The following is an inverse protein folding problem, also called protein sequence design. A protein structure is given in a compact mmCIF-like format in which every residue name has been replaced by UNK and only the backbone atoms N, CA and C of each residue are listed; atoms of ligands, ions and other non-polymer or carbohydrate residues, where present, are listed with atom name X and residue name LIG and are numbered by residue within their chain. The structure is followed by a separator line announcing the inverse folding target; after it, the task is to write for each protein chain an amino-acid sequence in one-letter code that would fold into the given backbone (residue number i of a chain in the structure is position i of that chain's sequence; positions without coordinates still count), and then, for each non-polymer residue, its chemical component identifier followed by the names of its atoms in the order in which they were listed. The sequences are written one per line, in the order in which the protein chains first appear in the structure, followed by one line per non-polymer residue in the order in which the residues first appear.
data_IF_210611164261
#
_entry.id   IF_210611164261
#
_cell.length_a   1.000
_cell.length_b   1.000
_cell.length_c   1.000
_cell.angle_alpha   90.00
_cell.angle_beta   90.00
_cell.angle_gamma   90.00
#
_symmetry.space_group_name_H-M   'P 1'
#
loop_
_entity.id
_entity.type
_entity.pdbx_description
1 polymer ?
#
# COMPACT_ATOMS: atom_id res chain seq x y z
N UNK A 1 5.17 5.24 0.99
CA UNK A 1 4.62 4.32 1.56
C UNK A 1 5.14 4.83 2.94
N UNK A 2 6.50 5.33 3.53
CA UNK A 2 6.99 6.13 4.16
C UNK A 2 6.34 6.91 4.89
N UNK A 3 5.75 7.83 3.80
CA UNK A 3 4.40 8.69 4.86
C UNK A 3 3.44 8.44 4.79
N UNK A 4 2.28 7.13 4.15
CA UNK A 4 1.35 6.43 5.03
C UNK A 4 1.59 5.64 5.97
N UNK A 5 2.68 5.47 6.24
CA UNK A 5 2.84 4.46 7.70
C UNK A 5 3.19 5.07 8.81
N UNK A 6 4.07 6.52 8.48
CA UNK A 6 3.63 7.87 9.53
C UNK A 6 2.97 7.84 10.13
N UNK A 7 1.77 8.02 8.98
CA UNK A 7 0.28 8.72 9.36
C UNK A 7 -0.67 7.71 10.36
N UNK A 8 -0.24 6.01 9.58
CA UNK A 8 -0.61 4.92 10.60
C UNK A 8 0.09 5.07 11.61
N UNK A 9 1.20 5.03 12.32
CA UNK A 9 1.46 5.20 13.35
C UNK A 9 1.34 6.33 14.26
N UNK A 10 1.09 7.77 13.42
CA UNK A 10 0.89 9.02 14.50
C UNK A 10 -0.87 9.17 14.49
N UNK A 11 -1.96 9.53 13.92
CA UNK A 11 -2.52 9.23 13.41
C UNK A 11 -3.79 8.11 12.98
N UNK A 12 -3.40 7.13 12.74
CA UNK A 12 -4.22 5.84 11.96
C UNK A 12 -5.02 5.02 13.17
N UNK A 13 -5.60 4.19 13.14
CA UNK A 13 -6.87 3.93 14.04
C UNK A 13 -6.29 3.31 15.32
N UNK A 14 -4.72 3.44 15.51
CA UNK A 14 -4.14 2.53 16.56
C UNK A 14 -3.51 3.72 17.72
N UNK A 15 -3.27 5.12 17.24
CA UNK A 15 -2.36 6.64 17.64
C UNK A 15 -1.44 5.83 18.28
N UNK A 16 -0.46 5.36 18.09
CA UNK A 16 0.78 4.73 18.77
C UNK A 16 1.85 5.42 19.45
N UNK A 17 1.43 7.20 19.18
CA UNK A 17 2.16 7.92 19.92
C UNK A 17 1.46 8.05 21.07
N UNK A 18 1.43 7.44 22.52
CA UNK A 18 0.62 7.44 23.52
C UNK A 18 1.28 6.68 24.64
N UNK A 19 0.73 6.46 25.83
CA UNK A 19 1.37 6.21 27.07
C UNK A 19 0.67 4.39 26.93
N UNK A 20 -0.22 3.69 26.58
CA UNK A 20 -0.74 2.41 26.15
C UNK A 20 0.23 1.86 25.05
N UNK A 21 1.14 2.65 23.93
CA UNK A 21 2.24 2.16 23.05
C UNK A 21 3.49 2.00 23.50
N UNK A 22 3.57 2.61 24.68
CA UNK A 22 5.06 3.21 24.66
C UNK A 22 5.44 3.47 25.87
N UNK A 23 6.44 3.23 26.89
CA UNK A 23 6.84 2.98 28.08
C UNK A 23 6.56 1.83 28.88
N UNK A 24 7.12 2.08 30.18
CA UNK A 24 6.99 0.46 30.84
C UNK A 24 5.94 -0.07 31.14
N UNK A 25 4.98 0.25 31.12
CA UNK A 25 3.38 0.21 31.38
C UNK A 25 2.28 -0.24 30.28
N UNK A 26 3.29 0.19 28.93
CA UNK A 26 2.81 -0.13 27.76
C UNK A 26 2.38 -1.16 27.21
N UNK A 27 1.53 -1.59 26.14
CA UNK A 27 1.12 -2.82 25.97
C UNK A 27 0.18 -3.66 26.33
N UNK A 28 -0.86 -2.97 26.79
CA UNK A 28 -2.65 -3.12 27.15
C UNK A 28 -3.23 -3.30 25.80
N UNK A 29 -3.10 -2.62 25.31
CA UNK A 29 -3.90 -2.48 23.81
C UNK A 29 -3.34 -3.93 22.69
N UNK A 30 -2.33 -4.30 22.94
CA UNK A 30 -1.37 -5.11 22.07
C UNK A 30 -1.94 -6.62 22.82
N UNK A 31 -1.92 -6.90 24.28
CA UNK A 31 -2.17 -8.00 25.26
C UNK A 31 -3.74 -7.84 24.58
N UNK A 32 -4.60 -7.37 24.51
CA UNK A 32 -5.70 -7.38 24.74
C UNK A 32 -6.45 -7.43 23.48
N UNK A 33 -5.62 -6.92 21.88
CA UNK A 33 -5.57 -7.78 20.68
C UNK A 33 -5.36 -8.88 20.92
N UNK A 34 -4.04 -9.09 21.23
CA UNK A 34 -3.77 -11.09 21.18
C UNK A 34 -4.60 -11.89 21.17
N UNK A 35 -4.71 -11.15 22.90
CA UNK A 35 -6.02 -12.49 23.78
C UNK A 35 -7.49 -12.45 22.39
N UNK A 36 -7.91 -11.50 22.30
CA UNK A 36 -8.79 -11.45 20.98
C UNK A 36 -8.63 -12.54 19.99
N UNK A 37 -7.46 -12.23 19.10
CA UNK A 37 -7.29 -12.81 18.09
C UNK A 37 -6.85 -14.32 18.55
N UNK A 38 -6.66 -14.55 19.33
CA UNK A 38 -6.29 -16.52 20.01
C UNK A 38 -7.78 -16.68 20.23
N UNK A 39 -8.42 -15.91 21.13
CA UNK A 39 -10.14 -16.37 20.96
C UNK A 39 -10.97 -16.59 20.01
N UNK A 40 -10.81 -14.93 19.12
CA UNK A 40 -11.02 -15.38 17.41
C UNK A 40 -10.85 -16.78 16.77
N UNK A 41 -10.35 -17.45 17.16
CA UNK A 41 -9.75 -18.72 16.53
C UNK A 41 -8.78 -18.38 15.36
N UNK A 42 -7.45 -17.74 15.69
CA UNK A 42 -6.47 -17.51 14.46
C UNK A 42 -5.70 -18.68 14.84
N UNK A 43 -4.39 -18.81 13.98
CA UNK A 43 -3.72 -20.12 13.51
C UNK A 43 -3.09 -20.57 14.38
N UNK A 44 -3.12 -22.17 15.03
CA UNK A 44 -2.56 -22.68 15.63
C UNK A 44 -1.08 -22.77 15.95
N UNK A 45 -0.59 -22.21 15.43
CA UNK A 45 0.98 -21.72 15.46
C UNK A 45 1.67 -20.68 16.02
N UNK A 46 0.14 -19.43 15.37
CA UNK A 46 0.56 -18.17 15.73
C UNK A 46 -0.36 -17.83 17.07
N UNK A 47 -1.42 -18.52 17.06
CA UNK A 47 -1.91 -18.57 18.79
C UNK A 47 -0.67 -19.12 19.63
N UNK A 48 0.38 -19.98 19.44
CA UNK A 48 1.34 -20.33 20.43
C UNK A 48 2.39 -19.49 20.81
N UNK A 49 2.86 -18.37 19.33
CA UNK A 49 3.28 -17.65 19.76
C UNK A 49 3.06 -16.25 20.25
N UNK A 50 1.56 -15.95 20.26
CA UNK A 50 0.73 -14.81 21.04
C UNK A 50 1.00 -15.36 22.36
N UNK A 51 0.47 -16.15 22.88
CA UNK A 51 0.51 -16.71 24.42
C UNK A 51 1.55 -16.96 25.61
N UNK A 52 2.72 -17.48 24.24
CA UNK A 52 4.03 -17.49 24.74
C UNK A 52 4.82 -16.54 24.75
N UNK A 53 4.51 -15.49 23.86
CA UNK A 53 5.85 -14.72 23.49
C UNK A 53 5.36 -13.14 23.39
N UNK A 54 4.30 -13.01 22.90
CA UNK A 54 3.77 -11.36 22.53
C UNK A 54 3.12 -11.09 24.01
N UNK A 55 2.12 -12.14 24.53
CA UNK A 55 0.96 -11.73 25.98
C UNK A 55 2.05 -11.37 27.30
N UNK A 56 2.74 -12.60 27.26
CA UNK A 56 3.97 -12.25 28.70
C UNK A 56 4.96 -11.09 29.20
N UNK A 57 5.14 -10.48 27.13
CA UNK A 57 6.08 -9.54 26.92
C UNK A 57 5.45 -8.18 26.21
N UNK A 58 4.20 -8.28 26.51
CA UNK A 58 3.57 -7.68 25.70
C UNK A 58 3.91 -5.68 25.43
N UNK A 59 4.11 -5.50 26.68
CA UNK A 59 5.20 -4.13 26.70
C UNK A 59 6.38 -4.02 26.15
N UNK A 60 6.99 -4.40 26.11
CA UNK A 60 8.37 -4.67 25.51
C UNK A 60 8.28 -5.16 24.03
N UNK A 61 7.10 -5.79 23.44
CA UNK A 61 6.77 -5.75 22.02
C UNK A 61 5.90 -4.90 21.35
N UNK A 62 5.30 -4.23 22.54
CA UNK A 62 4.71 -2.52 22.07
C UNK A 62 6.03 -1.43 21.87
N UNK A 63 7.00 -1.22 22.95
CA UNK A 63 7.62 -0.17 22.58
C UNK A 63 8.44 -0.81 20.79
N UNK A 64 8.86 -2.44 20.91
CA UNK A 64 9.54 -2.63 19.98
C UNK A 64 8.65 -2.81 18.65
N UNK A 65 7.29 -2.58 18.47
CA UNK A 65 6.71 -2.55 17.46
C UNK A 65 6.73 -1.14 16.74
N UNK A 66 6.64 -0.16 18.20
CA UNK A 66 6.35 1.22 17.50
C UNK A 66 7.99 2.23 17.08
N UNK A 67 9.23 1.62 17.47
CA UNK A 67 10.12 1.93 17.66
C UNK A 67 10.28 1.35 16.04
N UNK A 68 10.04 0.04 15.70
CA UNK A 68 10.68 -0.60 14.42
C UNK A 68 9.56 0.17 13.19
N UNK A 69 7.79 0.06 13.08
CA UNK A 69 7.40 1.39 12.42
C UNK A 69 7.63 2.36 12.02
N UNK A 70 8.28 3.60 13.41
CA UNK A 70 9.21 4.56 13.14
C UNK A 70 10.15 4.53 12.09
N UNK A 71 11.22 3.38 12.61
CA UNK A 71 12.50 3.44 11.92
C UNK A 71 12.20 2.99 10.08
N UNK A 72 11.64 1.51 10.25
CA UNK A 72 11.61 1.53 8.30
C UNK A 72 10.05 2.36 7.93
N UNK A 73 9.41 3.41 8.50
CA UNK A 73 9.04 4.16 8.01
C UNK A 73 9.78 5.51 7.10
N UNK A 74 10.72 5.82 8.15
CA UNK A 74 11.58 7.04 7.88
C UNK A 74 12.63 6.31 7.12
N UNK A 75 12.92 5.16 7.30
CA UNK A 75 14.04 4.82 6.45
C UNK A 75 13.68 4.61 4.34
N UNK A 76 12.26 4.11 4.75
CA UNK A 76 11.75 4.16 3.55
C UNK A 76 11.17 5.54 3.14
N UNK A 77 11.20 6.33 3.74
CA UNK A 77 10.62 7.43 3.59
C UNK A 77 12.02 8.45 2.71
N UNK A 78 13.43 8.45 3.10
CA UNK A 78 14.34 8.66 2.59
C UNK A 78 15.41 7.91 1.89
N UNK A 79 14.62 6.53 1.36
CA UNK A 79 15.03 5.41 0.75
C UNK A 79 16.78 5.61 1.74
N UNK A 80 16.68 5.25 2.75
CA UNK A 80 18.05 4.42 2.82
C UNK A 80 18.11 3.09 4.11
N UNK A 81 18.48 2.34 3.24
CA UNK A 81 18.51 1.14 3.68
C UNK A 81 17.35 0.45 3.59
N UNK A 82 16.61 0.67 2.18
CA UNK A 82 15.75 0.53 1.66
C UNK A 82 14.95 -0.91 1.57
N UNK A 83 16.06 -1.68 0.81
CA UNK A 83 15.69 -3.25 1.32
C UNK A 83 15.70 -3.81 2.83
N UNK A 84 16.46 -3.32 3.80
CA UNK A 84 16.71 -4.07 4.86
C UNK A 84 15.61 -3.33 5.79
N UNK A 85 14.84 -2.09 5.32
CA UNK A 85 13.47 -1.80 6.13
C UNK A 85 12.30 -2.35 5.35
N UNK A 86 12.36 -2.37 4.63
CA UNK A 86 11.49 -3.26 3.50
C UNK A 86 11.19 -4.55 4.18
N UNK A 87 12.21 -5.54 4.38
CA UNK A 87 12.25 -6.60 5.14
C UNK A 87 11.48 -6.73 6.49
N UNK A 88 12.07 -5.88 7.37
CA UNK A 88 11.42 -5.56 8.47
C UNK A 88 10.00 -5.26 8.64
N UNK A 89 9.91 -4.33 7.44
CA UNK A 89 8.55 -4.28 7.44
C UNK A 89 7.60 -5.11 6.90
N UNK A 90 7.62 -6.21 6.45
CA UNK A 90 7.31 -7.18 5.60
C UNK A 90 7.09 -8.36 6.82
N UNK A 91 8.02 -8.00 7.89
CA UNK A 91 8.10 -8.68 8.93
C UNK A 91 6.93 -8.37 9.88
N UNK A 92 7.16 -7.37 10.25
CA UNK A 92 6.08 -6.53 11.16
C UNK A 92 4.62 -6.74 10.36
N UNK A 93 4.70 -6.61 9.12
CA UNK A 93 3.26 -6.72 8.75
C UNK A 93 2.75 -8.25 8.59
N UNK A 94 3.77 -9.21 8.21
CA UNK A 94 2.99 -10.42 8.99
C UNK A 94 2.48 -11.07 9.76
N UNK A 95 2.97 -10.50 11.24
CA UNK A 95 2.54 -10.96 12.53
C UNK A 95 0.94 -9.99 12.30
N UNK A 96 0.70 -8.64 11.99
CA UNK A 96 -0.20 -8.00 11.93
C UNK A 96 -1.66 -8.93 11.11
N UNK A 97 -1.21 -9.42 9.98
CA UNK A 97 -1.98 -10.08 9.39
C UNK A 97 -2.03 -10.82 10.28
N UNK A 98 -1.81 -12.16 10.98
CA UNK A 98 -2.32 -13.21 11.36
C UNK A 98 -2.93 -12.88 12.48
N UNK A 99 -2.91 -11.65 13.19
CA UNK A 99 -4.03 -11.24 14.29
C UNK A 99 -5.37 -10.41 13.38
N UNK A 100 -5.74 -11.00 12.96
CA UNK A 100 -6.89 -11.27 12.03
C UNK A 100 -6.78 -9.48 11.86
N UNK A 101 -6.34 -8.59 12.35
CA UNK A 101 -6.91 -6.98 11.93
C UNK A 101 -6.88 -6.38 10.65
N UNK A 102 -8.19 -6.37 10.47
CA UNK A 102 -8.38 -5.99 8.73
C UNK A 102 -8.32 -4.62 8.82
N UNK A 103 -8.07 -4.07 9.61
CA UNK A 103 -7.87 -2.37 9.51
C UNK A 103 -6.08 -2.24 9.30
N UNK A 104 -5.57 -2.95 9.22
CA UNK A 104 -4.01 -2.90 8.41
C UNK A 104 -4.16 -4.05 7.15
N UNK A 105 -4.22 -3.22 6.02
CA UNK A 105 -4.60 -3.71 5.11
C UNK A 105 -3.12 -4.30 4.78
N UNK A 106 -3.34 -6.03 3.95
CA UNK A 106 -2.41 -6.13 3.72
C UNK A 106 -1.59 -5.77 2.06
N UNK A 107 -2.62 -4.81 1.51
CA UNK A 107 -2.01 -3.55 0.83
C UNK A 107 -0.82 -2.96 0.98
N UNK A 108 -0.19 -2.80 2.61
CA UNK A 108 0.73 -2.58 2.87
C UNK A 108 1.95 -3.26 2.89
N UNK A 109 1.97 -4.60 3.04
CA UNK A 109 2.75 -5.71 2.67
C UNK A 109 3.34 -5.58 0.98
N UNK A 110 2.24 -5.40 0.23
CA UNK A 110 2.50 -5.42 -0.91
C UNK A 110 2.99 -4.08 -1.91
N UNK A 111 2.74 -3.36 -1.27
CA UNK A 111 3.57 -1.89 -2.13
C UNK A 111 4.85 -2.08 -1.28
N UNK A 112 5.66 -3.03 0.02
CA UNK A 112 6.71 -2.93 0.30
C UNK A 112 7.45 -3.81 0.08
N UNK A 113 7.18 -5.37 -0.43
CA UNK A 113 7.27 -5.94 -1.04
C UNK A 113 7.69 -5.58 -2.82
N UNK A 114 6.65 -4.42 -3.48
CA UNK A 114 7.70 -4.10 -4.16
C UNK A 114 8.83 -3.29 -4.20
N UNK A 115 8.74 -2.58 -3.30
CA UNK A 115 9.86 -1.63 -3.14
C UNK A 115 11.02 -2.74 -2.92
N UNK A 116 10.75 -3.32 -2.48
CA UNK A 116 12.04 -4.65 -1.88
C UNK A 116 12.59 -5.17 -3.47
N UNK A 117 11.82 -5.20 -3.88
CA UNK A 117 12.55 -5.77 -5.60
C UNK A 117 12.51 -4.76 -6.29
N UNK A 118 12.10 -3.58 -6.42
CA UNK A 118 12.50 -2.40 -6.98
C UNK A 118 13.69 -2.09 -7.11
N UNK A 119 14.23 -1.99 -6.01
CA UNK A 119 15.15 -1.58 -5.08
C UNK A 119 15.17 -0.15 -5.38
N UNK A 120 14.00 0.64 -5.01
CA UNK A 120 13.93 2.05 -5.31
C UNK A 120 14.92 3.34 -4.20
N UNK A 121 15.35 2.66 -3.41
CA UNK A 121 16.55 3.64 -2.10
C UNK A 121 17.93 3.68 -3.42
N UNK A 122 17.85 2.66 -4.16
CA UNK A 122 18.93 2.71 -4.73
C UNK A 122 19.07 3.61 -5.92
N UNK A 123 17.78 3.28 -7.00
CA UNK A 123 17.50 4.36 -7.98
C UNK A 123 17.22 6.31 -7.10
N UNK A 124 16.56 6.13 -6.02
CA UNK A 124 15.90 7.20 -5.78
C UNK A 124 16.14 7.85 -4.59
N UNK A 125 16.80 7.15 -3.57
CA UNK A 125 16.98 7.36 -2.20
C UNK A 125 18.21 7.87 -1.57
N UNK A 126 18.65 7.74 -0.97
CA UNK A 126 19.92 8.25 0.19
C UNK A 126 20.75 6.84 -0.33
N UNK A 127 20.27 5.70 -0.48
CA UNK A 127 20.83 4.87 -0.53
C UNK A 127 21.93 4.72 -1.83
N UNK A 128 21.43 5.09 -2.99
CA UNK A 128 21.94 5.80 -5.10
C UNK A 128 22.89 7.19 -4.17
N UNK A 129 22.44 7.52 -3.21
CA UNK A 129 23.40 9.02 -3.29
C UNK A 129 24.70 8.96 -2.69
N UNK A 130 24.69 8.19 -1.86
CA UNK A 130 26.04 7.04 -0.49
C UNK A 130 26.72 6.22 -1.58
N UNK A 131 25.55 5.37 -2.29
CA UNK A 131 26.57 4.62 -3.00
C UNK A 131 27.93 5.54 -4.11
N UNK A 132 27.47 6.23 -4.62
CA UNK A 132 28.10 7.65 -5.35
C UNK A 132 29.63 8.04 -4.34
N UNK A 133 29.78 7.49 -3.27
CA UNK A 133 31.07 7.92 -2.59
C UNK A 133 31.64 7.25 -2.53
N UNK A 134 33.32 7.64 -2.16
CA UNK A 134 34.07 6.33 -2.39
C UNK A 134 34.79 6.51 -1.17
N UNK A 135 34.10 6.77 0.11
CA UNK A 135 34.32 6.55 1.48
C UNK A 135 34.13 4.74 2.07
N UNK A 136 34.67 4.39 3.11
CA UNK A 136 34.44 3.37 3.86
C UNK A 136 33.18 2.57 4.02
N UNK A 137 32.75 3.84 4.66
CA UNK A 137 31.43 4.07 5.01
C UNK A 137 30.44 4.27 3.85
N UNK A 138 30.45 4.53 2.80
CA UNK A 138 29.73 4.07 1.28
C UNK A 138 29.71 2.56 0.94
N UNK A 139 30.90 2.12 1.10
CA UNK A 139 30.99 0.54 0.41
C UNK A 139 30.29 -0.65 1.89
N UNK A 140 30.56 -0.03 3.17
CA UNK A 140 29.69 -0.54 3.95
C UNK A 140 28.07 -0.49 3.95
N UNK A 141 27.22 0.85 3.75
CA UNK A 141 26.09 0.89 3.59
C UNK A 141 26.07 0.20 2.38
N UNK A 142 26.25 0.49 1.32
CA UNK A 142 25.92 -0.25 0.36
C UNK A 142 25.86 -2.06 0.52
N UNK A 143 26.89 -2.37 1.23
CA UNK A 143 27.01 -4.10 1.25
C UNK A 143 25.84 -4.24 2.48
N UNK A 144 25.04 -3.26 3.09
CA UNK A 144 23.77 -3.28 3.44
C UNK A 144 22.66 -3.19 2.89
N UNK A 145 22.62 -2.35 1.87
CA UNK A 145 21.30 -2.21 1.34
C UNK A 145 21.07 -3.06 -0.21
N UNK A 146 22.33 -3.38 -0.46
CA UNK A 146 22.02 -4.70 -1.73
C UNK A 146 22.23 -6.00 -0.54
N UNK A 147 21.70 -5.97 0.23
CA UNK A 147 21.34 -7.33 1.24
C UNK A 147 20.18 -7.96 0.83
N UNK A 148 20.59 -9.23 0.31
CA UNK A 148 18.85 -9.69 0.15
C UNK A 148 18.53 -10.30 -1.54
N UNK A 149 19.73 -10.01 -2.00
CA UNK A 149 19.57 -10.68 -3.55
C UNK A 149 19.59 -12.20 -3.18
N UNK A 150 18.61 -12.72 -3.61
CA UNK A 150 18.22 -14.17 -3.77
C UNK A 150 19.02 -15.16 -5.27
N UNK A 151 19.77 -16.07 -4.86
CA UNK A 151 20.02 -16.88 -5.64
C UNK A 151 18.94 -17.23 -6.43
N UNK A 152 19.19 -17.10 -7.96
CA UNK A 152 18.27 -17.99 -8.44
C UNK A 152 18.02 -19.31 -8.76
N UNK A 153 18.89 -20.21 -8.61
CA UNK A 153 18.93 -21.59 -8.34
C UNK A 153 17.92 -21.97 -6.79
N UNK A 154 17.37 -21.06 -6.40
CA UNK A 154 16.43 -21.37 -4.97
C UNK A 154 15.18 -20.97 -5.43
N UNK A 155 15.20 -20.14 -6.48
CA UNK A 155 13.61 -19.38 -7.13
C UNK A 155 12.54 -20.74 -7.17
N UNK A 156 13.32 -22.02 -7.79
CA UNK A 156 11.61 -23.14 -8.03
C UNK A 156 11.62 -23.67 -6.30
N UNK A 157 12.96 -23.51 -5.80
CA UNK A 157 12.03 -23.31 -3.86
C UNK A 157 11.52 -23.01 -3.06
N UNK A 158 11.63 -21.87 -3.82
CA UNK A 158 10.62 -20.60 -2.86
C UNK A 158 9.58 -20.42 -3.54
N UNK A 159 9.31 -20.79 -4.59
CA UNK A 159 8.05 -21.15 -5.12
C UNK A 159 6.96 -21.66 -5.01
N UNK A 160 7.68 -23.17 -4.69
CA UNK A 160 7.04 -23.95 -4.10
C UNK A 160 6.82 -23.84 -2.54
N UNK A 161 7.35 -23.32 -2.07
CA UNK A 161 7.34 -22.79 -0.49
C UNK A 161 6.48 -21.77 -0.23
N UNK A 162 6.46 -21.05 -1.45
CA UNK A 162 5.13 -20.06 -1.78
C UNK A 162 3.73 -20.30 -1.70
N UNK A 163 3.96 -21.46 -2.90
CA UNK A 163 2.72 -22.54 -3.17
C UNK A 163 2.03 -22.65 -2.07
N UNK A 164 2.73 -24.01 -1.54
CA UNK A 164 2.34 -24.48 -0.01
C UNK A 164 1.97 -23.34 0.96
N UNK A 165 2.75 -22.35 1.23
CA UNK A 165 1.96 -21.23 2.04
C UNK A 165 0.21 -21.13 2.01
N UNK A 166 0.44 -20.94 0.57
CA UNK A 166 -1.29 -20.35 0.07
C UNK A 166 -1.87 -21.24 0.04
N UNK A 167 -1.55 -22.62 0.04
CA UNK A 167 -2.52 -23.27 -0.07
C UNK A 167 -2.71 -23.70 1.52
N UNK A 168 -1.91 -23.68 2.39
CA UNK A 168 -2.24 -23.77 3.60
C UNK A 168 -3.37 -23.17 4.25
N UNK A 169 -3.32 -21.50 3.90
CA UNK A 169 -4.64 -20.56 4.29
C UNK A 169 -5.53 -20.89 3.40
N UNK A 170 -5.23 -21.41 2.09
CA UNK A 170 -6.80 -21.52 1.42
C UNK A 170 -7.53 -22.86 2.17
N UNK A 171 -6.96 -23.81 2.65
CA UNK A 171 -6.91 -24.72 3.34
C UNK A 171 -8.01 -24.28 4.76
N UNK A 172 -7.44 -23.15 5.05
CA UNK A 172 -8.24 -22.97 6.47
C UNK A 172 -8.67 -21.82 5.98
N UNK A 173 -9.31 -21.80 5.29
CA UNK A 173 -11.03 -20.63 4.72
C UNK A 173 -11.77 -21.39 5.51
N UNK A 174 -12.56 -22.56 4.78
CA UNK A 174 -13.48 -23.21 5.34
C UNK A 174 -13.92 -23.55 6.73
N UNK A 175 -12.58 -24.31 7.24
CA UNK A 175 -12.78 -24.27 9.12
C UNK A 175 -13.50 -23.19 9.72
N UNK A 176 -13.01 -21.83 8.66
CA UNK A 176 -13.47 -20.53 10.05
C UNK A 176 -14.79 -20.15 9.92
N UNK A 177 -15.75 -21.13 8.81
CA UNK A 177 -17.06 -20.76 8.92
C UNK A 177 -17.40 -19.50 7.68
N UNK A 178 -19.39 -19.65 7.54
CA UNK A 178 -19.51 -18.77 6.06
C UNK A 178 -19.47 -17.25 6.26
N UNK A 179 -18.75 -17.03 7.48
CA UNK A 179 -19.05 -15.48 7.70
C UNK A 179 -17.47 -14.91 7.44
N UNK A 180 -17.68 -14.50 6.33
CA UNK A 180 -16.65 -13.62 5.71
C UNK A 180 -16.22 -12.16 6.73
N UNK A 181 -17.20 -11.71 7.11
CA UNK A 181 -17.46 -11.05 8.40
C UNK A 181 -16.03 -11.22 9.19
N UNK A 182 -15.64 -12.08 9.15
CA UNK A 182 -14.02 -12.50 10.23
C UNK A 182 -13.42 -12.29 9.94
N UNK A 183 -12.35 -11.00 10.08
CA UNK A 183 -10.88 -10.50 9.19
C UNK A 183 -10.03 -11.46 9.21
N UNK A 184 -10.25 -12.91 9.94
CA UNK A 184 -9.35 -13.62 9.64
C UNK A 184 -9.39 -14.69 8.17
N UNK A 185 -10.76 -14.76 7.85
CA UNK A 185 -11.10 -15.47 6.82
C UNK A 185 -10.32 -14.87 5.37
N UNK A 186 -10.75 -13.30 5.61
CA UNK A 186 -10.62 -12.49 4.40
C UNK A 186 -8.57 -12.38 4.57
N UNK A 187 -7.99 -12.13 5.56
CA UNK A 187 -6.99 -11.92 5.83
C UNK A 187 -6.17 -13.73 4.89
N UNK A 188 -6.68 -14.88 5.02
CA UNK A 188 -6.64 -16.20 4.75
C UNK A 188 -6.84 -16.26 3.24
N UNK A 189 -7.85 -15.63 2.67
CA UNK A 189 -8.02 -15.58 0.80
C UNK A 189 -6.81 -13.67 0.30
N UNK A 190 -6.64 -13.33 1.65
CA UNK A 190 -5.52 -12.30 1.32
C UNK A 190 -3.87 -13.09 0.50
N UNK A 191 -3.65 -13.74 2.08
CA UNK A 191 -2.56 -13.87 2.02
C UNK A 191 -2.45 -15.75 1.23
N UNK A 192 -3.29 -16.11 0.83
CA UNK A 192 -3.21 -17.32 -0.48
C UNK A 192 -3.33 -16.44 -1.94
N UNK A 193 -4.09 -15.24 -2.12
CA UNK A 193 -3.48 -13.70 -3.28
C UNK A 193 -2.41 -14.42 -3.89
N UNK A 194 -1.51 -13.40 -2.31
CA UNK A 194 -0.13 -13.15 -1.98
C UNK A 194 0.94 -14.16 -2.28
N UNK A 195 0.48 -15.22 -1.72
CA UNK A 195 1.39 -16.21 -1.80
C UNK A 195 1.19 -17.17 -3.28
N UNK A 196 0.17 -17.04 -3.78
CA UNK A 196 0.19 -17.40 -5.59
C UNK A 196 1.18 -16.30 -6.10
N UNK A 197 0.96 -15.09 -5.95
CA UNK A 197 1.45 -13.88 -6.99
C UNK A 197 3.09 -14.07 -6.48
N UNK A 198 3.79 -14.49 -5.31
CA UNK A 198 4.93 -14.25 -5.31
C UNK A 198 5.27 -16.03 -5.55
N UNK A 199 4.81 -16.83 -5.47
CA UNK A 199 4.82 -18.46 -6.75
C UNK A 199 5.25 -18.10 -8.09
N UNK A 200 3.97 -17.48 -8.89
CA UNK A 200 4.03 -17.61 -9.91
C UNK A 200 5.62 -16.06 -10.42
N UNK A 201 5.73 -15.23 -9.45
CA UNK A 201 6.87 -14.33 -9.83
C UNK A 201 8.43 -14.65 -9.70
N UNK A 202 8.28 -16.11 -8.86
CA UNK A 202 9.69 -16.93 -9.00
C UNK A 202 9.57 -17.44 -10.06
N UNK A 203 8.62 -17.91 -9.88
CA UNK A 203 8.35 -18.99 -11.61
C UNK A 203 8.68 -18.22 -12.52
N UNK A 204 8.39 -17.07 -12.86
CA UNK A 204 8.42 -16.11 -14.22
C UNK A 204 10.04 -15.30 -14.03
N UNK A 205 10.49 -15.41 -12.89
CA UNK A 205 11.95 -14.94 -12.63
C UNK A 205 12.65 -16.15 -12.89
N UNK A 206 12.66 -16.92 -12.65
CA UNK A 206 13.30 -18.37 -13.25
C UNK A 206 13.63 -19.04 -14.50
N UNK A 207 12.46 -18.16 -15.06
CA UNK A 207 12.12 -18.46 -16.77
C UNK A 207 12.97 -16.96 -17.43
N UNK A 208 13.94 -16.01 -16.87
CA UNK A 208 14.76 -15.24 -17.04
C UNK A 208 14.00 -13.89 -17.04
N UNK A 209 12.24 -13.84 -16.62
CA UNK A 209 11.72 -12.57 -16.87
C UNK A 209 12.62 -11.53 -15.66
N UNK A 210 12.40 -10.37 -15.93
CA UNK A 210 12.74 -9.29 -14.47
C UNK A 210 11.96 -9.24 -13.65
N UNK A 211 12.97 -8.83 -12.76
CA UNK A 211 12.00 -9.18 -11.21
C UNK A 211 11.49 -7.86 -11.19
N UNK A 212 11.52 -6.80 -11.29
CA UNK A 212 10.94 -4.87 -11.08
C UNK A 212 9.74 -5.60 -12.09
N UNK A 213 9.60 -5.69 -12.99
CA UNK A 213 8.32 -6.10 -14.47
C UNK A 213 7.66 -7.02 -13.49
N UNK A 214 7.89 -8.18 -13.02
CA UNK A 214 7.43 -9.33 -12.53
C UNK A 214 6.85 -9.11 -10.98
N UNK A 215 7.14 -8.00 -10.87
CA UNK A 215 6.83 -7.60 -9.10
C UNK A 215 5.64 -6.16 -9.76
N UNK A 216 5.38 -5.63 -10.58
CA UNK A 216 5.10 -4.50 -11.35
C UNK A 216 3.55 -5.43 -11.62
N UNK A 217 3.92 -6.40 -12.41
CA UNK A 217 2.84 -7.49 -12.92
C UNK A 217 2.24 -8.19 -11.34
N UNK A 218 2.63 -8.66 -10.54
CA UNK A 218 2.31 -9.02 -9.30
C UNK A 218 0.89 -7.60 -8.46
N UNK A 219 1.68 -6.75 -8.54
CA UNK A 219 1.40 -5.50 -7.78
C UNK A 219 0.12 -5.05 -8.60
N UNK A 220 -0.23 -5.10 -10.02
CA UNK A 220 -1.17 -4.77 -10.48
C UNK A 220 -2.12 -5.93 -10.78
N UNK A 221 -1.66 -7.17 -10.08
CA UNK A 221 -2.84 -8.18 -10.27
C UNK A 221 -3.26 -8.35 -8.99
N UNK A 222 -2.74 -7.94 -8.06
CA UNK A 222 -3.38 -7.64 -6.70
C UNK A 222 -4.13 -6.26 -6.41
N UNK A 223 -4.08 -5.02 -7.23
CA UNK A 223 -4.92 -4.07 -7.10
C UNK A 223 -5.92 -4.34 -7.95
N UNK A 224 -5.79 -5.13 -8.75
CA UNK A 224 -6.90 -6.01 -9.73
C UNK A 224 -7.76 -6.43 -9.14
N UNK A 225 -7.47 -7.73 -7.86
CA UNK A 225 -8.36 -8.18 -7.20
C UNK A 225 -8.90 -8.23 -6.07
N UNK A 226 -8.06 -6.74 -5.08
CA UNK A 226 -8.89 -5.63 -4.22
C UNK A 226 -9.67 -5.03 -4.69
N UNK A 227 -9.68 -4.50 -5.46
CA UNK A 227 -11.22 -3.75 -6.90
C UNK A 227 -11.89 -5.06 -6.31
N UNK A 228 -11.95 -5.81 -7.10
CA UNK A 228 -13.20 -6.73 -7.04
C UNK A 228 -13.59 -7.24 -6.04
N UNK A 229 -12.67 -7.57 -5.56
CA UNK A 229 -12.78 -7.98 -3.60
C UNK A 229 -14.26 -7.02 -3.00
N UNK A 230 -13.69 -5.93 -3.10
CA UNK A 230 -14.18 -4.81 -2.33
C UNK A 230 -16.06 -4.73 -2.82
N UNK A 231 -15.73 -4.93 -4.37
CA UNK A 231 -17.16 -4.94 -4.79
C UNK A 231 -18.45 -5.92 -4.25
N UNK A 232 -17.48 -7.26 -4.53
CA UNK A 232 -18.40 -8.18 -4.55
C UNK A 232 -18.31 -9.35 -3.21
N UNK A 233 -17.11 -8.84 -2.37
CA UNK A 233 -17.01 -10.00 -0.96
C UNK A 233 -17.46 -8.92 0.20
N UNK A 234 -17.22 -7.92 -0.25
CA UNK A 234 -17.25 -7.00 1.15
C UNK A 234 -18.69 -6.53 0.80
N UNK A 235 -19.56 -7.25 2.18
CA UNK A 235 -20.91 -6.07 2.42
C UNK A 235 -21.22 -5.02 3.46
N UNK A 236 -19.86 -5.06 4.25
CA UNK A 236 -20.53 -3.51 4.87
C UNK A 236 -19.71 -2.47 4.17
N UNK A 237 -20.20 -1.29 4.04
CA UNK A 237 -19.26 -0.06 3.49
C UNK A 237 -19.10 0.77 4.34
N UNK A 238 -18.17 1.48 4.41
CA UNK A 238 -17.76 2.34 5.28
C UNK A 238 -16.38 3.70 4.43
N UNK A 239 -16.33 4.14 5.34
CA UNK A 239 -14.69 5.20 5.15
C UNK A 239 -13.59 4.58 4.87
N UNK A 240 -13.32 3.73 5.54
CA UNK A 240 -12.24 3.06 5.61
C UNK A 240 -12.28 2.11 4.04
N UNK A 241 -12.96 2.10 3.40
CA UNK A 241 -13.88 0.72 2.26
C UNK A 241 -13.89 1.51 1.00
N UNK A 242 -13.87 0.83 -0.33
CA UNK A 242 -14.46 1.59 -1.21
C UNK A 242 -15.83 1.15 -1.20
N UNK A 243 -16.81 2.07 -2.04
CA UNK A 243 -18.27 2.24 -2.04
C UNK A 243 -18.87 0.28 -2.76
N UNK A 244 -18.00 0.12 -3.96
CA UNK A 244 -18.90 -1.30 -4.26
C UNK A 244 -20.16 -1.15 -4.23
N UNK A 245 -20.66 -2.63 -4.18
CA UNK A 245 -22.19 -2.89 -4.25
C UNK A 245 -22.89 -3.07 -3.31
N UNK A 246 -22.25 -2.13 -2.45
CA UNK A 246 -23.25 -2.40 -0.73
C UNK A 246 -24.81 -1.68 -1.35
N UNK A 247 -25.33 -2.11 -0.22
CA UNK A 247 -26.81 -1.63 0.22
C UNK A 247 -26.90 -0.59 -0.18
N UNK A 248 -27.92 0.76 -0.71
CA UNK A 248 -28.01 1.81 -1.08
C UNK A 248 -28.49 2.59 0.57
N UNK A 249 -29.27 1.99 1.54
CA UNK A 249 -29.57 2.81 2.75
C UNK A 249 -28.39 2.57 3.41
N UNK A 250 -27.34 1.38 3.97
CA UNK A 250 -25.70 1.73 4.59
C UNK A 250 -24.74 2.68 3.57
N UNK A 251 -24.84 2.79 2.66
CA UNK A 251 -23.97 3.71 1.39
C UNK A 251 -24.55 5.24 1.85
N UNK A 252 -25.95 5.45 1.87
CA UNK A 252 -26.87 6.77 2.26
C UNK A 252 -25.87 7.51 3.54
N UNK A 253 -26.14 5.67 4.46
CA UNK A 253 -25.42 6.84 6.04
C UNK A 253 -23.81 7.25 6.44
N UNK A 254 -23.14 5.95 5.02
CA UNK A 254 -21.67 6.46 4.89
C UNK A 254 -21.39 7.99 4.82
N UNK A 255 -22.50 7.91 3.02
CA UNK A 255 -22.13 9.33 2.67
C UNK A 255 -22.24 10.65 3.63
N UNK A 256 -23.47 10.72 4.32
CA UNK A 256 -23.85 11.45 5.49
C UNK A 256 -22.58 11.96 6.43
N UNK A 257 -22.40 10.56 7.03
CA UNK A 257 -21.18 10.90 8.33
C UNK A 257 -20.58 11.41 7.64
N UNK A 258 -19.86 11.12 6.24
CA UNK A 258 -18.77 11.72 5.21
C UNK A 258 -19.11 13.12 5.47
N UNK A 259 -20.40 13.35 5.03
CA UNK A 259 -20.48 14.89 4.74
C UNK A 259 -20.77 15.61 5.83
N UNK A 260 -21.13 15.07 7.09
CA UNK A 260 -20.97 15.85 8.02
C UNK A 260 -19.75 15.77 8.94
N UNK A 261 -18.89 15.06 8.43
CA UNK A 261 -17.44 14.76 9.07
C UNK A 261 -16.38 15.79 8.20
N UNK A 262 -17.01 16.16 6.73
CA UNK A 262 -15.90 16.83 5.90
C UNK A 262 -15.74 17.93 6.18
N UNK A 263 -14.24 18.82 5.47
CA UNK A 263 -14.61 20.01 5.15
C UNK A 263 -15.66 21.08 4.29
N UNK A 264 -16.19 21.83 4.76
CA UNK A 264 -17.46 22.40 4.65
C UNK A 264 -17.97 22.70 3.06
N UNK A 265 -16.78 22.83 1.86
CA UNK A 265 -16.86 23.05 0.60
C UNK A 265 -17.39 21.25 -0.07
N UNK A 266 -16.78 20.14 0.63
CA UNK A 266 -16.78 19.24 0.03
C UNK A 266 -18.51 18.77 0.90
N UNK A 267 -18.65 18.44 2.01
CA UNK A 267 -19.68 18.51 2.50
C UNK A 267 -20.93 18.71 2.26
N UNK A 268 -20.94 20.26 1.29
CA UNK A 268 -22.24 20.63 0.88
C UNK A 268 -22.15 19.74 -0.61
N UNK A 269 -21.30 19.70 -1.26
CA UNK A 269 -20.95 19.26 -2.63
C UNK A 269 -21.75 17.89 -2.50
N UNK A 270 -21.40 17.09 -1.50
CA UNK A 270 -21.87 15.78 -0.88
C UNK A 270 -23.49 15.81 -1.30
N UNK A 271 -23.77 16.49 -0.06
CA UNK A 271 -25.09 17.03 0.30
C UNK A 271 -26.18 16.92 -0.83
N UNK A 272 -25.36 17.88 -1.77
CA UNK A 272 -26.42 19.08 -2.81
C UNK A 272 -26.22 17.93 -4.18
N UNK A 273 -25.14 17.52 -4.22
CA UNK A 273 -24.91 16.63 -5.29
C UNK A 273 -24.78 14.92 -5.65
N UNK A 274 -23.92 14.54 -4.70
CA UNK A 274 -24.48 12.90 -4.24
C UNK A 274 -25.40 12.69 -4.23
N UNK A 275 -25.64 12.75 -2.55
CA UNK A 275 -27.04 12.15 -1.75
C UNK A 275 -28.31 11.96 -2.23
N UNK A 276 -28.41 13.34 -3.16
CA UNK A 276 -29.81 13.23 -4.02
C UNK A 276 -30.26 12.27 -4.70
N UNK A 277 -28.71 11.64 -5.37
CA UNK A 277 -28.68 10.79 -6.62
C UNK A 277 -27.62 9.75 -6.27
N UNK A 278 -27.38 9.21 -5.07
CA UNK A 278 -26.51 8.34 -4.85
C UNK A 278 -26.77 6.69 -5.80
N UNK A 279 -27.82 6.76 -5.87
CA UNK A 279 -28.16 5.38 -6.14
C UNK A 279 -27.50 5.46 -7.87
N UNK A 280 -27.44 6.52 -8.66
CA UNK A 280 -26.30 6.69 -10.14
C UNK A 280 -24.95 6.47 -9.33
N UNK A 281 -24.85 7.47 -8.46
CA UNK A 281 -23.07 7.09 -8.01
C UNK A 281 -22.69 5.96 -7.82
N UNK A 282 -23.64 4.99 -6.98
CA UNK A 282 -23.23 3.73 -6.81
C UNK A 282 -22.98 2.57 -7.62
N UNK A 283 -23.66 2.94 -8.89
CA UNK A 283 -23.80 2.37 -9.92
C UNK A 283 -22.82 2.49 -10.64
N UNK A 284 -22.26 4.34 -11.14
CA UNK A 284 -21.20 4.23 -11.37
C UNK A 284 -19.65 4.07 -10.51
N UNK A 285 -19.70 4.23 -9.69
CA UNK A 285 -18.62 3.69 -8.94
C UNK A 285 -18.31 2.06 -8.91
N UNK A 286 -19.36 1.25 -8.91
CA UNK A 286 -19.52 -0.09 -9.03
C UNK A 286 -18.76 -0.40 -10.45
N UNK A 287 -19.32 -0.02 -11.62
CA UNK A 287 -18.75 -0.41 -13.21
C UNK A 287 -17.56 0.12 -12.87
N UNK A 288 -17.32 1.24 -12.46
CA UNK A 288 -15.78 1.63 -13.19
C UNK A 288 -14.80 0.95 -11.82
N UNK A 289 -15.10 0.61 -10.45
CA UNK A 289 -14.25 -0.24 -10.03
C UNK A 289 -14.51 -1.61 -10.77
N UNK A 290 -15.58 -2.43 -11.00
CA UNK A 290 -15.47 -3.76 -11.49
C UNK A 290 -14.28 -3.76 -12.67
N UNK A 291 -14.48 -3.08 -13.82
CA UNK A 291 -14.35 -2.54 -15.18
C UNK A 291 -12.58 -2.65 -14.59
N UNK A 292 -12.38 -1.65 -13.81
CA UNK A 292 -10.70 -1.56 -13.66
C UNK A 292 -10.21 -3.02 -12.83
N UNK A 293 -10.81 -3.65 -11.95
CA UNK A 293 -10.46 -4.63 -11.55
C UNK A 293 -10.44 -5.74 -12.44
N UNK A 294 -11.18 -6.63 -12.95
CA UNK A 294 -11.03 -7.53 -14.18
C UNK A 294 -9.94 -7.10 -15.25
N UNK A 295 -9.67 -5.92 -15.70
CA UNK A 295 -8.77 -5.18 -16.68
C UNK A 295 -7.43 -5.59 -15.98
N UNK A 296 -7.72 -5.20 -14.91
CA UNK A 296 -6.05 -5.07 -14.37
C UNK A 296 -5.68 -6.22 -13.47
N UNK A 297 -6.87 -7.48 -13.52
CA UNK A 297 -6.30 -9.01 -12.84
C UNK A 297 -6.23 -9.53 -14.37
N UNK A 298 -6.51 -9.19 -15.66
CA UNK A 298 -6.66 -9.80 -16.57
C UNK A 298 -5.31 -9.61 -17.64
N UNK A 299 -4.77 -7.84 -17.11
CA UNK A 299 -3.30 -6.94 -17.45
C UNK A 299 -3.94 -6.64 -19.09
N UNK A 300 -5.30 -6.47 -19.29
CA UNK A 300 -5.95 -5.95 -20.62
C UNK A 300 -5.85 -4.36 -20.24
N UNK A 301 -5.32 -3.31 -21.65
CA UNK A 301 -4.84 -2.05 -21.54
C UNK A 301 -4.31 -1.83 -20.37
N UNK A 302 -3.37 -1.86 -19.88
CA UNK A 302 -2.94 -2.25 -17.88
C UNK A 302 -3.27 -0.38 -17.78
N UNK A 303 -2.17 0.38 -18.82
CA UNK A 303 -1.89 1.73 -18.30
C UNK A 303 -3.74 2.53 -18.64
N UNK A 304 -4.06 2.13 -19.37
CA UNK A 304 -5.34 2.80 -19.27
C UNK A 304 -6.36 2.89 -18.30
N UNK A 305 -6.17 1.32 -17.80
CA UNK A 305 -7.01 0.93 -16.22
C UNK A 305 -6.73 1.26 -15.15
N UNK A 306 -5.12 1.47 -15.50
CA UNK A 306 -4.35 1.85 -14.12
C UNK A 306 -4.66 2.84 -14.36
N UNK A 307 -4.58 3.88 -15.21
CA UNK A 307 -4.81 5.50 -15.24
C UNK A 307 -6.36 5.78 -14.30
N UNK A 308 -7.68 5.25 -15.07
CA UNK A 308 -8.80 5.12 -14.60
C UNK A 308 -8.78 4.69 -13.12
N UNK A 309 -8.04 3.63 -12.69
CA UNK A 309 -7.86 3.31 -10.93
C UNK A 309 -7.78 4.55 -10.37
N UNK A 310 -6.22 4.76 -10.83
CA UNK A 310 -5.76 5.94 -10.25
C UNK A 310 -6.80 7.04 -9.85
N UNK A 311 -7.28 7.73 -11.36
CA UNK A 311 -8.54 8.88 -11.15
C UNK A 311 -9.23 8.51 -9.95
N UNK A 312 -10.02 7.37 -10.12
CA UNK A 312 -11.49 6.92 -9.13
C UNK A 312 -10.68 6.85 -7.56
N UNK A 313 -9.28 6.29 -7.32
CA UNK A 313 -8.80 6.62 -6.17
C UNK A 313 -8.83 7.79 -5.52
N UNK A 314 -8.14 8.70 -6.09
CA UNK A 314 -8.14 10.35 -6.21
C UNK A 314 -9.25 10.76 -5.87
N UNK A 315 -10.25 10.56 -6.53
CA UNK A 315 -11.99 11.13 -6.37
C UNK A 315 -12.60 10.34 -5.13
N UNK A 316 -12.25 9.00 -4.88
CA UNK A 316 -12.89 8.70 -3.54
C UNK A 316 -11.92 9.03 -2.13
N UNK A 317 -10.67 9.57 -2.73
CA UNK A 317 -10.39 10.19 -1.42
C UNK A 317 -10.64 11.52 -1.12
N UNK A 318 -10.57 12.37 -2.17
CA UNK A 318 -11.27 13.02 -1.79
C UNK A 318 -12.68 13.78 -1.64
N UNK A 319 -13.99 12.62 -1.84
CA UNK A 319 -14.92 12.39 -1.26
C UNK A 319 -14.82 12.21 -0.04
N UNK A 320 -13.51 11.86 0.32
CA UNK A 320 -13.52 11.12 2.23
C UNK A 320 -13.10 9.62 2.50
N UNK A 321 -13.45 8.89 1.42
CA UNK A 321 -12.55 7.84 1.48
C UNK A 321 -11.00 7.60 2.09
N UNK A 322 -10.37 7.85 3.43
CA UNK A 322 -9.45 8.44 3.89
C UNK A 322 -8.10 7.03 3.97
N UNK A 323 -8.96 5.73 3.74
CA UNK A 323 -7.60 4.63 4.23
C UNK A 323 -7.13 3.88 3.30
N UNK A 324 -8.33 2.53 2.26
CA UNK A 324 -7.86 2.16 1.40
C UNK A 324 -7.78 2.11 0.25
N UNK A 325 -8.72 3.72 0.22
CA UNK A 325 -8.42 4.52 -0.94
C UNK A 325 -7.01 4.69 -1.47
N UNK A 326 -6.03 5.63 -0.90
CA UNK A 326 -4.98 5.86 -0.34
C UNK A 326 -3.80 4.76 -0.70
N UNK A 327 -4.09 3.68 -0.03
CA UNK A 327 -3.08 2.27 0.04
C UNK A 327 -3.26 1.89 -1.02
N UNK A 328 -4.54 1.93 -2.00
CA UNK A 328 -4.52 0.83 -3.30
C UNK A 328 -4.54 2.17 -4.41
N UNK A 329 -3.94 3.81 -4.17
CA UNK A 329 -3.59 4.89 -5.00
C UNK A 329 -2.17 4.46 -5.45
N UNK A 330 -1.42 3.83 -4.46
CA UNK A 330 0.03 4.19 -4.28
C UNK A 330 0.51 2.61 -4.88
N UNK A 331 -0.36 1.42 -5.41
CA UNK A 331 0.20 0.41 -5.76
C UNK A 331 -0.52 0.29 -7.69
N UNK A 332 -1.66 1.33 -7.49
CA UNK A 332 -2.13 1.59 -8.76
C UNK A 332 -1.90 2.26 -9.65
N UNK A 333 -0.92 3.57 -8.96
CA UNK A 333 -0.13 4.80 -9.93
C UNK A 333 1.38 3.11 -10.29
N UNK A 334 1.97 3.14 -9.48
CA UNK A 334 2.96 1.77 -10.33
C UNK A 334 2.28 0.59 -10.99
N UNK A 335 1.56 0.35 -10.73
CA UNK A 335 0.88 -0.61 -11.77
C UNK A 335 0.66 0.20 -13.97
N UNK A 336 -0.64 1.68 -13.08
CA UNK A 336 -0.46 2.00 -14.28
C UNK A 336 0.93 2.60 -15.03
N UNK A 337 2.02 2.90 -14.67
CA UNK A 337 3.74 3.03 -14.50
C UNK A 337 4.06 2.59 -15.76
N UNK A 338 4.04 0.85 -15.07
CA UNK A 338 5.08 -0.16 -15.12
C UNK A 338 4.24 -1.11 -16.46
N UNK A 339 2.79 -0.64 -16.20
CA UNK A 339 2.18 -2.05 -17.14
C UNK A 339 2.58 -3.15 -16.95
N UNK A 340 1.75 -4.28 -17.92
CA UNK A 340 1.78 -5.69 -17.86
C UNK A 340 2.62 -6.08 -18.87
N UNK A 341 3.54 -6.64 -18.51
CA UNK A 341 5.22 -7.12 -19.30
C UNK A 341 4.97 -8.65 -19.58
N UNK A 342 4.26 -9.69 -18.67
CA UNK A 342 5.06 -11.04 -18.20
C UNK A 342 3.84 -11.70 -18.53
N UNK A 343 2.80 -11.58 -17.05
CA UNK A 343 1.70 -12.17 -16.57
C UNK A 343 -0.07 -11.56 -17.52
N UNK A 344 0.54 -10.72 -18.35
CA UNK A 344 -0.99 -9.54 -19.20
C UNK A 344 -1.51 -10.30 -20.83
N UNK A 345 -2.59 -9.87 -20.68
CA UNK A 345 -3.28 -9.75 -21.91
C UNK A 345 -2.53 -8.70 -22.99
N UNK A 346 -1.75 -7.87 -22.62
CA UNK A 346 -1.20 -7.07 -23.76
C UNK A 346 -0.13 -7.24 -23.77
N UNK A 347 0.57 -8.17 -23.21
CA UNK A 347 2.03 -9.26 -23.65
C UNK A 347 1.68 -10.12 -24.52
N UNK A 348 0.58 -10.93 -24.42
CA UNK A 348 0.39 -12.03 -25.75
C UNK A 348 -0.45 -11.74 -26.79
N UNK A 349 -0.65 -10.47 -26.89
CA UNK A 349 -0.49 -9.53 -28.06
C UNK A 349 -0.13 -8.78 -28.68
N UNK A 350 1.16 -8.79 -27.98
CA UNK A 350 2.02 -7.74 -28.44
C UNK A 350 1.77 -6.14 -28.07
N UNK A 351 0.88 -5.84 -27.45
CA UNK A 351 0.35 -4.52 -26.85
C UNK A 351 0.96 -3.85 -25.42
N UNK A 352 2.11 -5.11 -24.92
CA UNK A 352 3.10 -4.71 -24.20
C UNK A 352 4.58 -3.93 -24.64
N UNK A 353 3.93 -2.75 -24.87
CA UNK A 353 5.01 -1.19 -25.11
C UNK A 353 6.32 -1.87 -24.13
N UNK A 354 7.31 -1.88 -24.35
CA UNK A 354 8.15 -1.70 -22.92
C UNK A 354 7.61 -0.46 -22.43
N UNK A 355 8.11 -0.20 -20.82
CA UNK A 355 7.96 1.23 -20.50
C UNK A 355 8.50 1.94 -21.15
N UNK A 356 7.83 2.72 -22.65
CA UNK A 356 8.36 3.67 -23.57
C UNK A 356 9.72 3.93 -23.59
N UNK A 357 10.47 3.21 -23.49
CA UNK A 357 12.00 3.81 -23.68
C UNK A 357 11.81 5.14 -23.63
N UNK A 358 11.68 6.09 -22.37
CA UNK A 358 11.88 7.79 -22.08
C UNK A 358 13.26 7.70 -22.97
N UNK A 359 13.19 7.38 -23.85
CA UNK A 359 13.93 8.70 -24.93
C UNK A 359 13.50 9.60 -24.25
N UNK A 360 14.45 10.38 -23.48
CA UNK A 360 13.39 11.96 -23.03
C UNK A 360 13.87 12.37 -24.16
N UNK A 361 13.17 12.31 -25.26
CA UNK A 361 12.80 13.43 -26.45
C UNK A 361 12.38 14.34 -25.73
N UNK A 362 13.01 15.11 -25.24
CA UNK A 362 12.53 16.41 -24.88
C UNK A 362 10.95 16.30 -24.65
N UNK A 363 10.67 15.70 -23.67
CA UNK A 363 9.34 15.73 -23.00
C UNK A 363 9.19 16.95 -22.44
N UNK A 364 8.73 17.88 -23.04
CA UNK A 364 8.57 19.43 -22.20
C UNK A 364 8.82 19.42 -21.21
N UNK A 365 9.88 19.69 -20.24
CA UNK A 365 10.13 19.86 -18.97
C UNK A 365 8.83 20.22 -17.98
N UNK A 366 8.10 19.67 -17.46
CA UNK A 366 7.09 20.20 -16.49
C UNK A 366 7.43 21.64 -16.05
N UNK A 367 7.20 22.51 -16.40
CA UNK A 367 7.64 23.73 -15.78
C UNK A 367 8.23 23.87 -14.62
N UNK A 368 9.18 23.82 -13.72
CA UNK A 368 9.80 24.34 -13.07
C UNK A 368 8.46 24.98 -12.05
N UNK A 369 8.03 25.88 -12.30
CA UNK A 369 7.00 26.69 -11.67
C UNK A 369 5.72 25.39 -11.28
N UNK A 370 5.08 24.86 -12.08
CA UNK A 370 4.04 24.16 -12.19
C UNK A 370 4.39 22.90 -11.15
N UNK A 371 5.42 22.58 -10.89
CA UNK A 371 6.38 21.38 -9.86
C UNK A 371 6.11 21.79 -8.84
N UNK A 372 6.50 23.14 -8.52
CA UNK A 372 6.76 24.06 -7.18
C UNK A 372 5.43 24.42 -7.04
N UNK A 373 4.54 24.87 -7.39
CA UNK A 373 3.26 25.04 -7.35
C UNK A 373 2.55 23.68 -6.65
N UNK A 374 2.73 22.46 -7.41
CA UNK A 374 2.14 21.24 -6.69
C UNK A 374 2.71 20.66 -5.58
N UNK A 375 4.20 21.36 -5.33
CA UNK A 375 4.35 21.17 -4.06
C UNK A 375 4.41 21.79 -3.14
N UNK A 376 3.57 23.41 -2.99
CA UNK A 376 3.18 23.94 -2.31
C UNK A 376 1.87 23.81 -1.79
N UNK A 377 1.20 23.17 -2.85
CA UNK A 377 -0.21 22.88 -2.82
C UNK A 377 -0.44 21.70 -1.90
N UNK A 378 0.78 20.61 -1.82
CA UNK A 378 0.75 19.49 -1.24
C UNK A 378 0.80 19.77 0.12
N UNK A 379 2.00 20.65 0.38
CA UNK A 379 2.24 21.42 1.78
C UNK A 379 1.18 22.05 2.35
N UNK A 380 0.51 22.82 1.62
CA UNK A 380 -0.87 23.56 2.12
C UNK A 380 -1.70 22.61 2.26
N UNK A 381 -2.22 21.75 1.69
CA UNK A 381 -3.02 20.50 2.13
C UNK A 381 -2.84 19.94 3.50
N UNK A 382 -1.60 19.64 3.44
CA UNK A 382 -1.50 18.68 4.78
C UNK A 382 -1.05 19.73 6.06
N UNK A 383 -0.44 20.63 5.68
CA UNK A 383 -0.59 21.59 6.96
C UNK A 383 -2.03 22.44 7.55
N UNK A 384 -3.33 22.71 6.04
CA UNK A 384 -4.64 22.29 6.70
C UNK A 384 -4.88 21.21 6.89
N UNK A 385 -5.32 20.17 6.61
CA UNK A 385 -5.26 19.08 7.81
C UNK A 385 -5.06 18.60 8.80
N UNK A 386 -4.09 18.89 9.31
CA UNK A 386 -3.50 18.82 10.71
C UNK A 386 -3.67 20.28 11.34
N UNK A 387 -3.58 21.29 10.81
CA UNK A 387 -4.21 22.46 11.26
C UNK A 387 -6.07 22.40 12.07
N UNK A 388 -6.44 21.91 11.06
CA UNK A 388 -8.15 20.97 11.43
C UNK A 388 -8.34 20.80 12.58
N UNK A 389 -6.90 19.84 12.86
CA UNK A 389 -7.08 18.58 13.90
C UNK A 389 -7.71 17.33 13.18
N UNK A 390 -6.58 16.54 13.78
CA UNK A 390 -7.00 14.87 13.74
C UNK A 390 -6.64 14.54 14.56
N UNK A 391 -7.95 13.86 15.19
CA UNK A 391 -8.23 12.81 16.40
C UNK A 391 -7.56 11.33 16.75
N UNK A 392 -6.98 11.38 17.39
CA UNK A 392 -6.65 9.59 17.58
C UNK A 392 -7.89 8.50 17.35
N UNK A 393 -7.54 7.99 16.49
CA UNK A 393 -8.95 7.02 16.11
C UNK A 393 -10.54 7.92 15.31
N UNK A 394 -10.74 9.26 15.35
CA UNK A 394 -11.62 9.94 14.74
C UNK A 394 -11.94 9.75 12.98
N UNK A 395 -11.54 8.47 12.39
CA UNK A 395 -12.03 8.13 11.09
C UNK A 395 -13.96 9.07 10.83
N UNK A 396 -14.42 8.57 11.64
CA UNK A 396 -16.19 9.58 12.07
C UNK A 396 -15.95 10.89 12.19
N UNK A 397 -15.10 10.98 12.89
CA UNK A 397 -15.27 12.73 12.90
C UNK A 397 -14.20 13.55 12.33
N UNK A 398 -12.92 13.39 11.95
CA UNK A 398 -12.43 14.02 11.21
C UNK A 398 -11.82 13.62 9.51
N UNK A 399 -12.95 13.11 9.27
CA UNK A 399 -12.68 12.64 7.21
C UNK A 399 -12.35 13.63 7.07
N UNK A 400 -12.70 14.81 6.80
CA UNK A 400 -12.37 16.11 5.90
C UNK A 400 -10.75 16.03 6.29
N UNK A 401 -10.38 16.62 7.47
CA UNK A 401 -8.75 16.83 7.76
C UNK A 401 -8.01 15.92 7.39
N UNK A 402 -8.63 14.77 6.90
CA UNK A 402 -7.83 13.13 7.27
C UNK A 402 -7.11 13.34 5.69
N UNK A 403 -8.44 13.71 4.94
CA UNK A 403 -8.77 13.84 3.52
C UNK A 403 -7.59 14.69 2.92
N UNK A 404 -7.73 15.67 3.45
CA UNK A 404 -6.93 16.71 2.65
C UNK A 404 -5.23 16.03 2.97
N UNK A 405 -4.67 15.48 4.08
CA UNK A 405 -3.60 15.06 3.90
C UNK A 405 -3.49 14.05 3.22
N UNK A 406 -3.99 13.06 3.22
CA UNK A 406 -4.11 12.11 1.92
C UNK A 406 -4.00 12.50 0.85
N UNK A 407 -4.87 13.21 -0.19
CA UNK A 407 -4.64 14.07 -1.01
C UNK A 407 -3.44 14.99 -0.82
N UNK A 408 -2.63 15.19 -0.59
CA UNK A 408 -1.31 15.88 -0.10
C UNK A 408 -0.51 15.28 -0.16
N UNK A 409 -0.36 13.99 0.17
CA UNK A 409 0.38 12.80 -0.08
C UNK A 409 0.10 12.13 -1.19
N UNK A 410 -1.02 12.13 -1.96
CA UNK A 410 -0.84 11.98 -3.64
C UNK A 410 -0.21 13.26 -4.66
N UNK A 411 -0.14 14.41 -4.32
CA UNK A 411 -0.15 15.56 -5.01
C UNK A 411 1.61 15.56 -4.86
N UNK A 412 2.33 15.38 -3.41
CA UNK A 412 3.46 15.59 -3.51
C UNK A 412 4.77 14.22 -4.10
N UNK A 413 3.50 13.12 -3.76
CA UNK A 413 3.83 11.78 -4.85
C UNK A 413 4.13 12.20 -6.08
N UNK A 414 2.95 12.67 -6.71
CA UNK A 414 3.38 13.19 -8.23
C UNK A 414 4.17 14.09 -8.55
N UNK A 415 4.58 15.73 -7.61
CA UNK A 415 5.23 16.52 -7.78
C UNK A 415 6.67 15.74 -8.35
N UNK A 416 6.93 14.77 -7.21
CA UNK A 416 8.32 13.89 -7.03
C UNK A 416 8.43 13.71 -8.40
N UNK A 417 7.10 12.25 -8.67
CA UNK A 417 7.23 11.59 -10.05
C UNK A 417 7.48 12.81 -11.34
N UNK A 418 7.28 13.86 -11.33
CA UNK A 418 7.36 14.56 -12.38
C UNK A 418 8.97 14.81 -12.24
N UNK A 419 9.67 15.18 -11.37
CA UNK A 419 11.01 15.59 -11.35
C UNK A 419 12.13 14.83 -12.40
N UNK A 420 12.09 15.90 -13.42
CA UNK A 420 13.25 15.27 -14.54
C UNK A 420 14.42 14.74 -13.39
N UNK A 421 14.90 13.65 -13.40
CA UNK A 421 16.32 13.46 -13.05
C UNK A 421 17.18 13.90 -14.18
N UNK A 422 17.78 14.97 -13.71
CA UNK A 422 18.97 15.37 -14.59
C UNK A 422 20.46 14.27 -14.40
N UNK A 423 20.42 13.64 -15.50
CA UNK A 423 21.74 11.98 -15.49
C UNK A 423 23.04 13.08 -15.13
N UNK A 424 23.40 13.45 -14.00
CA UNK A 424 24.53 13.85 -13.76
C UNK A 424 25.97 13.35 -15.00
N UNK A 425 26.31 14.16 -15.72
CA UNK A 425 26.87 14.42 -16.53
C UNK A 425 28.01 13.09 -16.35
N UNK A 426 28.56 12.02 -16.88
CA UNK A 426 29.30 11.49 -16.66
C UNK A 426 30.31 12.59 -16.65
N UNK A 427 31.18 12.38 -16.27
CA UNK A 427 32.40 13.33 -16.04
C UNK A 427 33.63 12.88 -16.79
N UNK A 428 33.58 13.90 -18.14
CA UNK A 428 34.16 12.51 -19.14
C UNK A 428 35.63 12.47 -18.10
N UNK A 429 35.82 11.07 -19.20
CA UNK A 429 37.37 10.55 -18.68
C UNK A 429 38.47 11.74 -18.69
N UNK A 430 39.15 12.23 -17.65
CA UNK A 430 40.12 12.68 -17.88
C UNK A 430 40.93 12.02 -18.76
N UNK A 431 41.05 12.37 -19.69
CA UNK A 431 42.06 12.40 -20.72
C UNK A 431 43.73 13.23 -20.16
N UNK A 432 44.31 12.01 -20.15
CA UNK A 432 45.76 12.26 -19.46
C UNK A 432 46.40 11.49 -18.55
#
# INVERSE_FOLDING_TARGET
MGLLLLYELAFGGWWKFNSDWIGHGAGEPLADRAARAVSDGTYVWYAAVLEGVVIQQAWFWSNLAVVLQLSFAIALLVGFWARPAAIVGLLYFLSVFNMGTIRTSPTFGVAIGFLLVANAGYHYGLDGWISRQSSVWARRSERIASFGSVPRSWYPSIAALAALVGLYYLLTIPDRGYAFADGLALVGVELTVLSAIVAGGFVLAYRGGEPTAIAADGLRVFVGYRLLHEVFVRVEPGVNTLPGWAPLDLQQAVFADIAAAHVTPVGSFIEIVVLPVLSVWLVAFAIVQTAAGIALVAGYRTRLFGSIAVGYLIVLIALGFVRLAPLLLMSAVAAAALGGRYASLDAVSGRARAPASITLSRRTSTPLPARYALGVAAVVLIATGLGLGIEPSGYDTTTGPISLVMVGFAVITLALGLRDFVEPQQAAPLDD
#
